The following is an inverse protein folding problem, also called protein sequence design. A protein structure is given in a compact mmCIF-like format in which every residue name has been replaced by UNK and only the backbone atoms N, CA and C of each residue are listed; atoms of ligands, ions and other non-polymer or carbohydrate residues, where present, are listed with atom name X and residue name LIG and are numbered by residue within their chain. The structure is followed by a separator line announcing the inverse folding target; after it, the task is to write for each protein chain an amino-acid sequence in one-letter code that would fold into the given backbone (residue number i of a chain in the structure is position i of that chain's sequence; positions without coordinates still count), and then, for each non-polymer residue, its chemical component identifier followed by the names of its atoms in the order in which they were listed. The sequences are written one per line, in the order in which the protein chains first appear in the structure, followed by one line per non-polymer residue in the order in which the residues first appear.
data_IF_721841876745
#
_entry.id   IF_721841876745
#
_cell.length_a   1.000
_cell.length_b   1.000
_cell.length_c   1.000
_cell.angle_alpha   90.00
_cell.angle_beta   90.00
_cell.angle_gamma   90.00
#
_symmetry.space_group_name_H-M   'P 1'
#
loop_
_entity.id
_entity.type
_entity.pdbx_description
1 polymer ?
#
# COMPACT_ATOMS: atom_id res chain seq x y z
N UNK A 1 2.61 -22.19 -10.69
CA UNK A 1 2.74 -20.97 -9.58
C UNK A 1 1.05 -20.10 -9.87
N UNK A 2 0.17 -20.21 -9.25
CA UNK A 2 -0.90 -19.89 -9.05
C UNK A 2 -0.86 -18.54 -9.61
N UNK A 3 -1.39 -17.68 -10.61
CA UNK A 3 -1.35 -16.12 -10.83
C UNK A 3 -2.20 -15.33 -9.70
N UNK A 4 -1.37 -14.38 -9.48
CA UNK A 4 -2.13 -13.89 -8.27
C UNK A 4 -1.29 -12.63 -8.34
N UNK A 5 -2.35 -11.26 -7.56
CA UNK A 5 -2.20 -9.91 -8.19
C UNK A 5 -1.24 -9.29 -7.08
N UNK A 6 -0.31 -8.39 -7.38
CA UNK A 6 0.59 -7.98 -6.43
C UNK A 6 -0.32 -6.25 -6.04
N UNK A 7 -0.38 -6.38 -4.87
CA UNK A 7 -1.37 -4.82 -4.46
C UNK A 7 0.16 -3.91 -3.71
N UNK A 8 -0.10 -2.82 -4.47
CA UNK A 8 0.67 -2.09 -4.52
C UNK A 8 0.21 -0.49 -3.82
N UNK A 9 0.93 -0.26 -2.57
CA UNK A 9 0.36 0.72 -1.35
C UNK A 9 1.36 1.89 -1.47
N UNK A 10 1.49 2.99 -1.42
CA UNK A 10 2.02 4.64 -1.31
C UNK A 10 1.23 5.21 -0.13
N UNK A 11 2.06 4.87 0.78
CA UNK A 11 1.90 6.05 1.91
C UNK A 11 3.04 6.72 2.75
N UNK A 12 3.18 8.10 2.39
CA UNK A 12 4.24 8.68 3.11
C UNK A 12 3.66 10.19 4.10
N UNK A 13 4.73 10.22 4.79
CA UNK A 13 3.81 11.29 5.97
C UNK A 13 4.99 12.68 5.81
N UNK A 14 4.82 13.91 5.99
CA UNK A 14 5.62 15.25 6.59
C UNK A 14 4.72 15.98 7.21
N UNK A 15 4.19 16.08 7.94
CA UNK A 15 3.24 16.62 8.86
C UNK A 15 4.26 17.92 9.44
N UNK A 16 3.65 19.24 9.40
CA UNK A 16 4.26 20.25 9.49
C UNK A 16 3.60 21.10 10.87
N UNK A 17 2.16 20.66 10.94
CA UNK A 17 1.54 21.33 11.82
C UNK A 17 0.88 20.03 12.98
N UNK A 18 0.12 20.55 14.16
CA UNK A 18 -0.67 19.48 15.14
C UNK A 18 -1.25 18.74 14.59
N UNK A 19 -2.78 19.34 13.78
CA UNK A 19 -3.50 19.08 12.84
C UNK A 19 -2.75 17.64 11.47
N UNK A 20 -1.82 18.32 11.16
CA UNK A 20 -1.37 16.97 9.88
C UNK A 20 -0.86 16.04 10.83
N UNK A 21 -0.13 15.83 11.91
CA UNK A 21 0.10 14.83 12.68
C UNK A 21 -1.07 14.28 13.18
N UNK A 22 -2.34 14.56 13.63
CA UNK A 22 -3.28 14.23 14.52
C UNK A 22 -3.78 13.34 12.47
N UNK A 23 -4.09 13.78 11.29
CA UNK A 23 -4.84 13.96 10.42
C UNK A 23 -3.70 12.14 9.71
N UNK A 24 -2.16 12.10 9.64
CA UNK A 24 -1.20 11.24 9.80
C UNK A 24 -1.87 10.41 10.72
N UNK A 25 -2.25 10.27 11.88
CA UNK A 25 -2.85 9.17 12.75
C UNK A 25 -3.73 8.50 12.52
N UNK A 26 -5.01 9.50 12.00
CA UNK A 26 -6.07 9.03 11.18
C UNK A 26 -5.85 8.13 9.97
N UNK A 27 -4.49 8.89 9.09
CA UNK A 27 -4.76 7.66 8.20
C UNK A 27 -3.57 6.53 7.78
N UNK A 28 -2.94 6.25 9.21
CA UNK A 28 -2.12 4.98 9.77
C UNK A 28 -3.35 4.38 9.95
N UNK A 29 -4.37 4.69 10.84
CA UNK A 29 -5.22 3.25 11.16
C UNK A 29 -6.20 2.88 9.80
N UNK A 30 -6.89 3.94 8.86
CA UNK A 30 -7.18 3.70 7.85
C UNK A 30 -6.20 2.50 6.68
N UNK A 31 -5.32 2.60 6.83
CA UNK A 31 -4.04 2.07 6.01
C UNK A 31 -4.66 0.76 6.75
N UNK A 32 -4.18 0.65 7.69
CA UNK A 32 -4.06 -0.52 8.60
C UNK A 32 -4.90 -1.92 8.34
N UNK A 33 -6.70 -0.75 8.37
CA UNK A 33 -7.58 -1.57 8.07
C UNK A 33 -7.65 -1.83 6.69
N UNK A 34 -7.03 -1.14 5.89
CA UNK A 34 -7.11 -1.65 4.32
C UNK A 34 -5.97 -2.80 3.93
N UNK A 35 -5.08 -2.61 4.85
CA UNK A 35 -3.93 -4.02 4.83
C UNK A 35 -4.79 -5.11 5.27
N UNK A 36 -5.74 -5.59 6.54
CA UNK A 36 -6.05 -6.36 6.88
C UNK A 36 -7.19 -6.83 5.23
N UNK A 37 -7.93 -6.05 4.91
CA UNK A 37 -8.96 -6.15 3.90
C UNK A 37 -8.25 -6.97 2.68
N UNK A 38 -6.98 -6.59 2.11
CA UNK A 38 -6.42 -6.54 1.41
C UNK A 38 -5.84 -8.36 1.44
N UNK A 39 -5.40 -8.87 2.71
CA UNK A 39 -4.54 -9.80 3.34
C UNK A 39 -5.38 -10.81 3.20
N UNK A 40 -6.78 -10.76 3.33
CA UNK A 40 -8.08 -11.41 3.52
C UNK A 40 -8.62 -11.93 2.15
N UNK A 41 -8.35 -10.97 1.13
CA UNK A 41 -8.59 -11.36 -0.46
C UNK A 41 -7.66 -12.57 -1.21
N UNK A 42 -8.05 -13.67 -1.47
CA UNK A 42 -7.56 -14.98 -2.00
C UNK A 42 -7.16 -14.46 -3.01
N UNK A 43 -7.39 -13.58 -4.33
CA UNK A 43 -6.86 -13.08 -5.41
C UNK A 43 -5.40 -11.92 -5.23
N UNK A 44 -4.84 -11.63 -3.94
CA UNK A 44 -3.75 -11.01 -3.85
C UNK A 44 -2.70 -11.99 -2.95
N UNK A 45 -1.27 -11.91 -3.41
CA UNK A 45 -0.41 -12.70 -3.40
C UNK A 45 0.57 -11.90 -2.13
N UNK A 46 1.14 -10.72 -2.47
CA UNK A 46 1.65 -9.99 -1.67
C UNK A 46 0.81 -8.14 -1.87
N UNK A 47 1.24 -7.74 -0.92
CA UNK A 47 0.81 -6.66 -0.61
C UNK A 47 1.96 -5.90 -0.29
N UNK A 48 2.26 -4.96 -0.96
CA UNK A 48 3.65 -4.19 -0.98
C UNK A 48 3.23 -2.48 -0.37
N UNK A 49 4.05 -2.18 0.94
CA UNK A 49 3.90 -0.60 1.04
C UNK A 49 5.10 -0.32 1.15
N UNK A 50 5.31 0.86 0.02
CA UNK A 50 6.21 1.73 0.23
C UNK A 50 5.98 3.08 0.65
N UNK A 51 7.11 3.55 1.97
CA UNK A 51 6.57 4.46 3.38
C UNK A 51 8.29 5.25 3.61
N UNK A 52 7.76 6.38 3.95
CA UNK A 52 8.98 6.94 4.66
C UNK A 52 8.93 7.28 5.81
N UNK A 53 7.76 6.72 6.91
CA UNK A 53 7.33 6.55 7.85
C UNK A 53 7.75 5.46 8.76
N UNK A 54 8.93 5.14 9.34
CA UNK A 54 9.48 4.19 9.88
C UNK A 54 8.30 3.67 11.25
N UNK A 55 7.32 4.24 12.00
CA UNK A 55 6.48 3.48 12.47
C UNK A 55 5.42 2.87 12.06
N UNK A 56 4.78 3.13 11.16
CA UNK A 56 3.73 2.32 10.01
C UNK A 56 5.10 1.55 9.49
N UNK A 57 5.55 1.42 8.52
CA UNK A 57 6.46 0.35 8.42
C UNK A 57 6.71 -0.96 9.10
N UNK A 58 7.18 -0.69 10.91
CA UNK A 58 6.64 -1.71 11.52
C UNK A 58 5.15 -2.13 12.08
N UNK A 59 4.63 -1.80 11.82
CA UNK A 59 3.01 -1.93 12.05
C UNK A 59 2.62 -2.70 10.72
N UNK A 60 2.87 -2.13 9.42
CA UNK A 60 2.80 -2.77 8.21
C UNK A 60 3.31 -4.19 8.03
N UNK A 61 4.58 -4.32 8.58
CA UNK A 61 5.07 -5.40 8.23
C UNK A 61 4.54 -6.91 9.29
N UNK A 62 3.91 -6.25 10.69
CA UNK A 62 3.45 -6.94 11.39
C UNK A 62 1.88 -7.73 10.86
N UNK A 63 1.45 -6.77 10.19
CA UNK A 63 0.22 -7.55 9.17
C UNK A 63 0.75 -7.85 7.84
N UNK A 64 2.04 -8.20 7.52
CA UNK A 64 2.39 -9.22 6.72
C UNK A 64 2.95 -8.88 5.23
N UNK A 65 2.72 -6.79 4.77
CA UNK A 65 3.17 -6.17 3.73
C UNK A 65 4.60 -6.64 3.95
N UNK A 66 4.63 -6.59 3.02
CA UNK A 66 6.54 -6.51 2.32
C UNK A 66 6.30 -4.90 2.40
N UNK A 67 7.26 -4.86 3.51
CA UNK A 67 7.83 -2.88 3.37
C UNK A 67 9.08 -2.34 2.49
N UNK A 68 8.85 -1.52 1.86
CA UNK A 68 9.76 -0.63 1.32
C UNK A 68 10.21 0.79 1.99
N UNK A 69 10.81 0.52 3.04
CA UNK A 69 11.69 2.24 3.66
C UNK A 69 12.23 2.95 3.05
N UNK A 70 11.55 4.67 2.57
CA UNK A 70 12.36 5.19 1.48
C UNK A 70 13.03 6.00 2.50
N UNK A 71 13.82 6.79 2.18
CA UNK A 71 14.48 8.08 2.98
C UNK A 71 14.44 9.32 1.82
N UNK A 72 13.68 9.10 1.08
CA UNK A 72 13.02 10.18 0.01
C UNK A 72 12.51 11.67 0.74
N UNK A 73 13.20 12.52 0.77
CA UNK A 73 12.12 13.98 1.00
C UNK A 73 11.42 13.92 -0.02
N UNK A 74 9.96 14.78 1.00
CA UNK A 74 8.67 14.43 0.07
C UNK A 74 8.82 15.68 -1.32
N UNK A 75 9.54 16.87 -1.28
CA UNK A 75 9.84 17.50 -2.61
C UNK A 75 10.61 16.70 -3.48
N UNK A 76 10.97 15.61 -3.28
CA UNK A 76 12.16 15.04 -4.40
C UNK A 76 11.30 13.49 -4.62
N UNK A 77 9.90 13.19 -3.61
CA UNK A 77 9.06 12.22 -4.19
C UNK A 77 8.47 12.01 -5.34
N UNK A 78 8.73 11.09 -6.62
CA UNK A 78 8.07 11.00 -7.49
C UNK A 78 7.28 10.16 -7.87
N UNK A 79 5.74 9.73 -7.69
CA UNK A 79 4.82 9.00 -7.47
C UNK A 79 5.62 7.47 -8.52
N UNK A 80 5.25 8.34 -10.16
CA UNK A 80 5.65 7.35 -11.01
C UNK A 80 7.19 6.89 -11.31
N UNK A 81 7.82 7.04 -10.61
CA UNK A 81 8.95 6.90 -11.14
C UNK A 81 9.49 5.98 -9.57
N UNK A 82 8.82 6.07 -8.54
CA UNK A 82 9.02 4.83 -7.18
C UNK A 82 7.93 3.70 -7.68
N UNK A 83 7.09 4.13 -8.34
CA UNK A 83 5.95 3.29 -8.55
C UNK A 83 6.62 2.22 -9.84
N UNK A 84 7.14 2.62 -10.86
CA UNK A 84 7.93 2.17 -11.89
C UNK A 84 9.05 1.26 -11.61
N UNK A 85 9.81 1.95 -10.74
CA UNK A 85 10.47 0.96 -9.70
C UNK A 85 10.56 0.28 -8.96
N UNK A 86 9.54 0.13 -7.99
CA UNK A 86 9.19 -1.28 -7.47
C UNK A 86 8.44 -2.09 -8.41
N UNK A 87 8.06 -1.78 -9.70
CA UNK A 87 7.67 -3.01 -10.06
C UNK A 87 8.59 -3.65 -11.10
N UNK A 88 9.75 -2.98 -11.39
CA UNK A 88 10.41 -3.70 -11.90
C UNK A 88 11.39 -3.98 -11.09
N UNK A 89 11.39 -3.97 -10.20
CA UNK A 89 12.55 -4.64 -8.83
C UNK A 89 11.94 -6.05 -8.83
N UNK A 90 10.80 -5.37 -8.48
CA UNK A 90 10.03 -6.84 -7.96
C UNK A 90 9.63 -7.91 -8.76
N UNK A 91 9.45 -7.33 -10.09
CA UNK A 91 9.05 -7.87 -11.06
C UNK A 91 7.70 -8.33 -11.40
N UNK A 92 6.64 -7.21 -11.19
CA UNK A 92 5.28 -7.74 -10.70
C UNK A 92 4.49 -7.10 -12.13
N UNK A 93 3.79 -8.39 -12.34
CA UNK A 93 3.24 -8.33 -13.49
C UNK A 93 1.52 -8.43 -13.46
N UNK A 94 0.81 -8.41 -12.27
CA UNK A 94 -0.46 -8.24 -12.79
C UNK A 94 -0.86 -7.17 -11.08
N UNK A 95 -0.98 -5.73 -11.17
CA UNK A 95 -0.75 -5.13 -10.13
C UNK A 95 -2.09 -4.29 -10.08
N UNK A 96 -2.59 -4.49 -8.70
CA UNK A 96 -3.41 -3.64 -7.99
C UNK A 96 -2.62 -2.21 -7.34
N UNK A 97 -2.61 -1.06 -7.83
CA UNK A 97 -2.44 -0.14 -6.86
C UNK A 97 -3.73 0.25 -5.94
N UNK A 98 -3.66 0.75 -4.73
CA UNK A 98 -4.26 0.75 -3.69
C UNK A 98 -3.70 1.87 -2.98
N UNK A 99 -4.32 3.38 -2.69
CA UNK A 99 -4.30 4.33 -2.18
C UNK A 99 -4.51 3.80 -0.58
N UNK A 100 -3.07 4.09 0.20
CA UNK A 100 -3.14 3.36 1.87
C UNK A 100 -4.00 4.16 2.63
N UNK A 101 -4.46 5.15 2.75
CA UNK A 101 -5.46 5.55 3.63
C UNK A 101 -6.94 5.68 2.84
N UNK A 102 -6.31 5.63 1.63
CA UNK A 102 -7.99 5.97 0.31
C UNK A 102 -9.04 4.41 0.67
N UNK A 103 -10.26 5.11 -0.14
CA UNK A 103 -11.14 4.04 -0.08
C UNK A 103 -11.48 3.26 1.32
N UNK A 104 -11.74 3.34 2.57
CA UNK A 104 -11.54 2.94 4.17
C UNK A 104 -12.84 1.89 3.83
N UNK A 105 -14.16 2.36 3.01
CA UNK A 105 -15.03 1.88 2.68
C UNK A 105 -15.14 0.83 1.70
N UNK A 106 -14.22 0.43 0.98
CA UNK A 106 -14.24 -0.53 0.15
C UNK A 106 -14.30 -2.15 1.22
N UNK A 107 -15.11 -2.91 0.20
CA UNK A 107 -15.60 -3.86 0.90
C UNK A 107 -14.20 -5.17 0.28
N UNK A 108 -14.36 -6.28 0.81
CA UNK A 108 -13.51 -7.34 0.62
C UNK A 108 -13.65 -7.92 -0.80
N UNK A 109 -14.98 -8.15 -0.83
CA UNK A 109 -15.93 -8.70 -2.02
C UNK A 109 -15.50 -7.86 -3.22
N UNK A 110 -15.23 -6.44 -3.17
CA UNK A 110 -15.19 -6.06 -4.28
C UNK A 110 -13.72 -5.78 -4.59
N UNK A 111 -12.67 -5.52 -3.41
CA UNK A 111 -11.20 -5.78 -3.96
C UNK A 111 -10.91 -7.09 -4.78
N UNK A 112 -11.58 -8.38 -4.28
CA UNK A 112 -11.53 -9.44 -4.82
C UNK A 112 -12.32 -9.61 -6.75
N UNK A 113 -13.14 -8.86 -6.35
CA UNK A 113 -13.98 -8.88 -7.96
C UNK A 113 -12.98 -7.85 -8.97
N UNK A 114 -12.00 -7.24 -8.26
CA UNK A 114 -11.30 -6.53 -8.95
C UNK A 114 -10.19 -7.01 -9.49
N UNK A 115 -9.17 -7.68 -8.44
CA UNK A 115 -8.47 -8.85 -8.78
C UNK A 115 -8.37 -10.10 -9.78
N UNK A 116 -9.81 -10.65 -9.49
CA UNK A 116 -9.94 -11.54 -10.76
C UNK A 116 -10.46 -10.98 -12.17
N UNK A 117 -10.59 -9.64 -11.99
CA UNK A 117 -10.41 -9.01 -13.66
C UNK A 117 -9.04 -8.90 -14.27
N UNK A 118 -8.47 -8.70 -13.16
CA UNK A 118 -6.78 -8.60 -13.60
C UNK A 118 -5.69 -9.96 -13.86
N UNK A 119 -6.81 -10.98 -13.52
CA UNK A 119 -6.24 -12.34 -13.76
C UNK A 119 -6.98 -12.75 -14.85
N UNK A 120 -8.17 -12.60 -15.53
CA UNK A 120 -8.61 -12.74 -16.40
C UNK A 120 -7.80 -11.96 -17.77
#
# INVERSE_FOLDING_TARGET
MLNKVSAVIFEGTSPDSPVEWELSSVRTAALLDNLDKLNRVEEIGKVYLATNDRQLAELARVEGATVILNQISPRSFHFGAEFKRLILEHRLSKVFYFSGAGCPLIKVEEVSAICRRLLS
#
